data_IF_105803561213
#
_entry.id   IF_105803561213
#
_cell.length_a   1.000
_cell.length_b   1.000
_cell.length_c   1.000
_cell.angle_alpha   90.00
_cell.angle_beta   90.00
_cell.angle_gamma   90.00
#
_symmetry.space_group_name_H-M   'P 1'
#
loop_
_entity.id
_entity.type
_entity.pdbx_description
1 polymer ?
#
# COMPACT_ATOMS: atom_id res chain seq x y z
N UNK A 1 3.78 -4.37 -13.69
CA UNK A 1 5.04 -4.88 -14.12
C UNK A 1 5.54 -4.30 -15.07
N UNK A 2 5.09 -4.09 -16.25
CA UNK A 2 5.75 -3.05 -17.37
C UNK A 2 6.37 -1.53 -16.50
N UNK A 3 5.15 -0.59 -15.67
CA UNK A 3 5.13 0.12 -14.94
C UNK A 3 6.83 0.96 -14.19
N UNK A 4 6.61 -0.99 -13.20
CA UNK A 4 7.92 -1.14 -12.58
C UNK A 4 9.08 -1.09 -12.93
N UNK A 5 8.99 -1.61 -14.88
CA UNK A 5 10.35 -1.33 -15.10
C UNK A 5 11.16 -0.41 -15.90
N UNK A 6 9.87 0.49 -16.11
CA UNK A 6 10.15 1.79 -16.57
C UNK A 6 11.11 3.25 -15.38
N UNK A 7 10.93 2.75 -14.09
CA UNK A 7 11.78 3.27 -12.75
C UNK A 7 12.77 2.76 -12.65
N UNK A 8 13.45 4.19 -12.76
CA UNK A 8 15.31 4.12 -11.92
C UNK A 8 15.68 2.62 -11.25
N UNK A 9 16.75 1.85 -11.20
CA UNK A 9 17.00 0.95 -10.70
C UNK A 9 17.13 0.74 -9.63
N UNK A 10 17.54 1.57 -8.76
CA UNK A 10 17.45 2.44 -7.33
C UNK A 10 16.20 1.56 -6.61
N UNK A 11 15.10 2.70 -7.41
CA UNK A 11 13.94 2.67 -7.41
C UNK A 11 13.55 1.18 -7.21
N UNK A 12 13.73 0.69 -8.03
CA UNK A 12 13.21 -0.71 -8.40
C UNK A 12 13.59 -2.03 -7.71
N UNK A 13 14.91 -1.66 -6.77
CA UNK A 13 15.71 -2.36 -5.55
C UNK A 13 14.82 -2.13 -4.59
N UNK A 14 14.01 -0.89 -4.11
CA UNK A 14 13.95 -0.42 -2.72
C UNK A 14 11.87 -1.12 -3.12
N UNK A 15 11.93 -0.87 -4.28
CA UNK A 15 10.24 -1.53 -4.97
C UNK A 15 10.22 -2.98 -4.29
N UNK A 16 10.97 -3.81 -4.90
CA UNK A 16 10.95 -4.89 -4.59
C UNK A 16 11.13 -5.48 -3.23
N UNK A 17 12.38 -5.12 -2.80
CA UNK A 17 12.40 -5.48 -1.18
C UNK A 17 11.62 -5.16 -0.22
N UNK A 18 10.83 -3.66 -0.47
CA UNK A 18 9.67 -3.40 0.60
C UNK A 18 8.27 -4.51 0.17
N UNK A 19 8.39 -5.08 -1.49
CA UNK A 19 7.18 -5.66 -1.53
C UNK A 19 7.23 -7.31 -1.18
N UNK A 20 9.31 -7.74 -0.95
CA UNK A 20 9.04 -9.07 -0.07
C UNK A 20 8.67 -8.79 1.04
N UNK A 21 8.91 -7.69 1.65
CA UNK A 21 8.54 -7.63 3.26
C UNK A 21 7.19 -7.33 3.55
N UNK A 22 6.28 -7.24 2.61
CA UNK A 22 4.64 -7.06 2.41
C UNK A 22 4.24 -8.32 2.64
N UNK A 23 4.54 -8.92 1.42
CA UNK A 23 3.92 -10.02 1.10
C UNK A 23 4.63 -11.23 2.36
N UNK A 24 5.13 -11.13 3.34
CA UNK A 24 5.01 -11.95 4.83
C UNK A 24 4.09 -11.82 5.73
N UNK A 25 3.32 -10.57 5.68
CA UNK A 25 2.35 -10.47 6.21
C UNK A 25 0.83 -10.74 5.34
N UNK A 26 0.93 -10.72 4.52
CA UNK A 26 -0.23 -11.02 3.48
C UNK A 26 -0.96 -12.31 4.31
N UNK A 27 -2.29 -12.38 4.88
CA UNK A 27 -3.11 -13.37 5.45
C UNK A 27 -4.20 -13.69 4.16
N UNK A 28 -3.87 -14.66 3.81
CA UNK A 28 -4.98 -15.20 2.01
C UNK A 28 -4.56 -15.35 0.67
N UNK A 29 -5.31 -15.09 -0.15
CA UNK A 29 -5.42 -15.28 -1.52
C UNK A 29 -4.23 -14.52 -2.44
N UNK A 30 -3.94 -13.14 -1.37
CA UNK A 30 -2.91 -11.83 -2.14
C UNK A 30 -3.91 -10.98 -3.08
N UNK A 31 -5.71 -11.29 -3.29
CA UNK A 31 -6.03 -10.30 -3.75
C UNK A 31 -6.24 -8.86 -2.92
N UNK A 32 -6.22 -9.26 -1.55
CA UNK A 32 -6.43 -7.76 -0.66
C UNK A 32 -5.02 -6.91 -0.96
N UNK A 33 -4.09 -7.70 -1.56
CA UNK A 33 -2.35 -6.95 -1.68
C UNK A 33 -2.33 -6.33 -2.63
N UNK A 34 -3.00 -6.22 -4.00
CA UNK A 34 -3.17 -5.66 -5.08
C UNK A 34 -3.04 -4.15 -5.10
N UNK A 35 -4.32 -3.58 -4.61
CA UNK A 35 -4.71 -2.31 -4.37
C UNK A 35 -3.53 -1.19 -3.78
N UNK A 36 -2.94 -1.97 -2.44
CA UNK A 36 -2.07 -0.97 -1.72
C UNK A 36 -0.68 -1.00 -2.83
N UNK A 37 -0.64 -2.52 -3.08
CA UNK A 37 0.89 -2.64 -3.83
C UNK A 37 0.96 -1.39 -5.08
N UNK A 38 -0.22 -1.33 -5.73
CA UNK A 38 -0.36 -0.08 -7.03
C UNK A 38 -0.39 1.54 -6.26
N UNK A 39 -0.78 1.56 -4.89
CA UNK A 39 -0.44 2.82 -4.65
C UNK A 39 0.87 3.08 -4.10
N UNK A 40 1.44 2.36 -3.39
CA UNK A 40 2.99 2.10 -3.51
C UNK A 40 3.96 2.67 -4.69
N UNK A 41 3.43 2.09 -5.91
CA UNK A 41 3.74 1.78 -7.36
C UNK A 41 3.62 3.29 -7.64
N UNK A 42 2.49 4.01 -7.44
CA UNK A 42 2.42 5.13 -8.13
C UNK A 42 3.18 6.58 -6.99
N UNK A 43 3.21 5.96 -5.90
CA UNK A 43 3.95 6.78 -5.00
C UNK A 43 5.92 6.85 -5.50
N UNK A 44 6.47 5.82 -5.56
CA UNK A 44 7.76 5.65 -6.10
C UNK A 44 7.69 6.38 -8.04
N UNK A 45 6.43 6.24 -8.66
CA UNK A 45 6.61 6.15 -10.02
C UNK A 45 6.90 8.83 -9.85
N UNK A 46 5.45 8.96 -8.71
CA UNK A 46 6.21 10.68 -8.38
C UNK A 46 7.53 10.76 -7.86
N UNK A 47 7.77 10.09 -7.02
CA UNK A 47 9.26 10.35 -6.58
C UNK A 47 10.33 10.39 -8.29
N UNK A 48 10.19 9.45 -8.40
CA UNK A 48 11.14 9.22 -9.95
C UNK A 48 10.63 10.30 -10.78
N UNK A 49 9.73 10.85 -11.03
CA UNK A 49 9.15 11.69 -12.25
C UNK A 49 9.81 13.04 -11.27
N UNK A 50 10.13 13.44 -10.49
CA UNK A 50 10.57 14.63 -9.51
C UNK A 50 11.94 14.49 -9.47
N UNK A 51 12.64 13.50 -9.77
CA UNK A 51 14.14 13.10 -9.52
C UNK A 51 14.64 12.83 -8.24
N UNK A 52 13.98 12.60 -7.01
CA UNK A 52 14.15 12.58 -6.03
C UNK A 52 14.98 11.57 -5.84
N UNK A 53 16.19 11.37 -4.93
CA UNK A 53 17.04 10.18 -4.73
C UNK A 53 15.92 9.00 -3.61
N UNK A 54 15.63 7.70 -4.32
CA UNK A 54 14.73 7.12 -3.32
C UNK A 54 14.90 6.99 -1.89
N UNK A 55 16.23 6.88 -1.37
CA UNK A 55 16.24 6.70 -0.08
C UNK A 55 16.18 7.73 0.47
N UNK A 56 15.95 9.12 -0.18
CA UNK A 56 15.27 10.23 0.13
C UNK A 56 14.09 10.56 0.61
N UNK A 57 13.21 9.51 -0.66
CA UNK A 57 11.88 9.69 -0.61
C UNK A 57 11.39 8.47 0.44
N UNK A 58 12.18 7.41 0.69
CA UNK A 58 11.48 6.33 1.68
C UNK A 58 12.78 6.50 3.05
N UNK A 59 13.50 7.14 2.56
CA UNK A 59 14.41 7.28 4.50
C UNK A 59 15.66 6.22 4.15
N UNK A 60 16.91 6.36 5.31
CA UNK A 60 17.85 5.23 4.91
C UNK A 60 17.11 3.90 5.33
N UNK A 61 16.41 3.84 6.65
CA UNK A 61 16.00 2.89 7.18
C UNK A 61 14.44 2.47 6.17
N UNK A 62 14.96 1.67 5.22
CA UNK A 62 13.72 1.08 4.30
C UNK A 62 12.59 0.23 4.87
N UNK A 63 13.27 -0.55 6.01
CA UNK A 63 12.90 -1.47 6.78
C UNK A 63 11.52 -0.61 7.44
N UNK A 64 11.93 0.53 8.32
CA UNK A 64 10.81 1.49 8.84
C UNK A 64 9.80 1.99 7.89
N UNK A 65 10.11 2.19 7.03
CA UNK A 65 9.41 2.53 5.94
C UNK A 65 8.45 1.08 5.71
N UNK A 66 9.21 -0.07 5.15
CA UNK A 66 8.03 -0.95 5.01
C UNK A 66 7.27 -0.93 6.13
N UNK A 67 7.64 -1.18 7.58
CA UNK A 67 6.72 -1.13 8.50
C UNK A 67 5.47 0.19 8.26
N UNK A 68 5.93 0.98 8.74
CA UNK A 68 4.91 2.14 8.24
C UNK A 68 3.72 2.04 7.23
N UNK A 69 4.29 1.31 6.42
CA UNK A 69 3.78 1.17 4.81
C UNK A 69 2.55 -0.14 5.32
N UNK A 70 3.00 -0.59 6.14
CA UNK A 70 2.01 -2.28 5.97
C UNK A 70 0.94 -1.65 7.10
N UNK A 71 1.67 -0.98 8.08
CA UNK A 71 0.23 -0.34 9.10
C UNK A 71 -0.21 0.39 8.56
N UNK A 72 -0.11 1.56 7.90
CA UNK A 72 -1.29 1.98 7.14
C UNK A 72 -2.01 1.47 6.29
N UNK A 73 -1.65 0.44 5.72
CA UNK A 73 -2.33 0.26 4.81
C UNK A 73 -3.87 -1.17 5.50
N UNK A 74 -2.84 -1.78 6.80
CA UNK A 74 -4.22 -2.32 7.60
C UNK A 74 -5.12 -1.39 8.39
N UNK A 75 -4.43 -0.28 8.55
CA UNK A 75 -5.53 0.99 9.24
C UNK A 75 -6.13 1.08 7.88
N UNK A 76 -6.06 1.46 6.93
CA UNK A 76 -7.10 1.78 5.66
C UNK A 76 -8.13 0.87 5.54
N UNK A 77 -7.57 -0.42 5.59
CA UNK A 77 -8.38 -2.23 5.43
C UNK A 77 -9.84 -1.98 6.70
N UNK A 78 -9.28 -1.68 7.74
CA UNK A 78 -9.87 -1.57 8.95
C UNK A 78 -10.77 -0.55 9.07
N UNK A 79 -10.41 0.60 8.37
CA UNK A 79 -11.40 1.70 7.94
C UNK A 79 -12.53 1.55 7.74
N UNK A 80 -12.61 1.03 6.00
CA UNK A 80 -13.16 0.59 5.05
C UNK A 80 -14.29 -0.50 5.59
N UNK A 81 -13.67 -1.22 6.29
CA UNK A 81 -14.60 -2.35 6.61
C UNK A 81 -15.56 -1.90 8.02
N UNK A 82 -14.95 -1.30 8.99
CA UNK A 82 -15.78 0.06 9.89
C UNK A 82 -17.07 1.02 8.62
N UNK A 83 -16.27 1.24 7.48
CA UNK A 83 -17.71 2.06 7.12
C UNK A 83 -18.45 1.43 6.42
N UNK A 84 -18.46 0.06 6.26
CA UNK A 84 -19.15 -0.92 5.54
C UNK A 84 -19.88 -0.96 6.53
N UNK A 85 -19.85 -1.89 7.45
CA UNK A 85 -20.31 -2.47 8.32
C UNK A 85 -21.62 -0.84 9.25
N UNK A 86 -20.91 0.09 9.21
CA UNK A 86 -21.74 1.29 9.29
C UNK A 86 -22.76 1.78 8.53
N UNK A 87 -22.93 1.36 7.74
CA UNK A 87 -23.79 1.71 6.49
C UNK A 87 -24.36 0.30 6.30
N UNK A 88 -24.34 -0.57 6.82
CA UNK A 88 -25.16 -2.15 6.56
C UNK A 88 -26.15 -1.23 7.54
N UNK A 89 -25.56 -1.57 9.26
CA UNK A 89 -26.36 -1.32 10.45
C UNK A 89 -27.80 0.09 10.35
N UNK A 90 -27.13 0.95 9.58
CA UNK A 90 -27.81 2.16 9.27
C UNK A 90 -29.32 1.42 8.17
N UNK A 91 -28.46 0.66 6.82
CA UNK A 91 -29.36 0.77 5.93
C UNK A 91 -30.73 -0.28 7.23
N UNK A 92 -30.20 -1.10 7.48
CA UNK A 92 -31.43 -2.40 8.14
C UNK A 92 -31.91 -1.60 9.30
N UNK A 93 -31.79 -0.55 9.81
CA UNK A 93 -32.32 0.34 10.51
C UNK A 93 -33.50 0.86 9.83
N UNK A 94 -32.96 1.42 9.01
CA UNK A 94 -33.66 2.23 7.97
C UNK A 94 -35.05 1.34 7.17
N UNK A 95 -34.91 0.23 7.26
CA UNK A 95 -35.51 -0.82 6.25
C UNK A 95 -36.79 -1.57 7.41
N UNK A 96 -36.67 -1.45 8.42
CA UNK A 96 -37.32 -1.99 9.51
C UNK A 96 -38.43 -0.51 10.39
N UNK A 97 -38.59 0.15 9.91
CA UNK A 97 -39.72 1.19 9.63
C UNK A 97 -40.29 1.47 9.04
#
# INVERSE_FOLDING_TARGET
>A
MARLKELPSDYQIVYKEVQKFLWEFTAGDGMDMLPPMLELLDFFEDGAANNIPVLQLVGEDVGSFAENTLHEMQAKTRINELKRKMNERIAKKISEE
#
